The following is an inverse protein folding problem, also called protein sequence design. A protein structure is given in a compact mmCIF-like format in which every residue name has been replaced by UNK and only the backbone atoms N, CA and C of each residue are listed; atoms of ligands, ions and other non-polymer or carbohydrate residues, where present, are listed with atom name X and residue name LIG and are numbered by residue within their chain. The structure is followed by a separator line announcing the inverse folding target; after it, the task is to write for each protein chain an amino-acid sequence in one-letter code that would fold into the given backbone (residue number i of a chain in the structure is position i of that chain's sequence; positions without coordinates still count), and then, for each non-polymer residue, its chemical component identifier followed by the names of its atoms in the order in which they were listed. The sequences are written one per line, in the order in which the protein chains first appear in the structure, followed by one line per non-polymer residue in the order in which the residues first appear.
data_IF_245618043845
#
_entry.id   IF_245618043845
#
_cell.length_a   1.000
_cell.length_b   1.000
_cell.length_c   1.000
_cell.angle_alpha   90.00
_cell.angle_beta   90.00
_cell.angle_gamma   90.00
#
_symmetry.space_group_name_H-M   'P 1'
#
loop_
_entity.id
_entity.type
_entity.pdbx_description
1 polymer ?
#
# COMPACT_ATOMS: atom_id res chain seq x y z
N UNK A 1 -3.94 -7.76 -16.80
CA UNK A 1 -3.80 -8.45 -15.53
C UNK A 1 -3.26 -8.13 -14.53
N UNK A 2 -3.21 -7.83 -13.42
CA UNK A 2 -2.90 -6.85 -12.19
C UNK A 2 -2.06 -8.06 -11.07
N UNK A 3 -1.04 -7.78 -11.42
CA UNK A 3 0.05 -8.46 -9.73
C UNK A 3 0.29 -7.69 -9.09
N UNK A 4 0.49 -7.85 -7.33
CA UNK A 4 1.59 -7.39 -6.59
C UNK A 4 1.61 -8.08 -5.58
N UNK A 5 3.56 -7.91 -4.96
CA UNK A 5 3.81 -8.96 -4.57
C UNK A 5 4.62 -8.58 -3.56
N UNK A 6 4.82 -8.87 -2.48
CA UNK A 6 6.08 -8.88 -1.88
C UNK A 6 6.53 -9.93 -1.15
N UNK A 7 8.24 -9.76 -1.46
CA UNK A 7 8.78 -10.94 -1.16
C UNK A 7 10.21 -10.25 -0.43
N UNK A 8 10.91 -11.34 -0.11
CA UNK A 8 12.06 -10.99 1.23
C UNK A 8 11.53 -10.17 1.95
N UNK A 9 10.46 -10.03 3.06
CA UNK A 9 10.28 -9.23 3.89
C UNK A 9 11.36 -8.75 5.09
N UNK A 10 11.78 -8.30 5.46
CA UNK A 10 12.89 -7.87 6.25
C UNK A 10 12.68 -6.85 7.66
N UNK A 11 12.59 -6.96 8.76
CA UNK A 11 12.42 -5.68 9.81
C UNK A 11 13.64 -5.25 10.04
N UNK A 12 13.85 -3.68 10.02
CA UNK A 12 14.78 -3.30 10.77
C UNK A 12 13.83 -2.80 12.10
N UNK A 13 15.13 -3.42 13.28
CA UNK A 13 14.35 -2.92 14.31
C UNK A 13 14.98 -1.56 15.01
N UNK A 14 15.99 -0.70 14.54
CA UNK A 14 16.54 0.59 14.68
C UNK A 14 15.64 1.44 14.29
N UNK A 15 14.97 1.18 12.82
CA UNK A 15 14.18 2.14 12.49
C UNK A 15 12.54 1.95 12.41
N UNK A 16 12.19 0.50 13.26
CA UNK A 16 10.75 0.32 13.68
C UNK A 16 10.10 0.48 11.89
N UNK A 17 11.00 -0.25 10.66
CA UNK A 17 10.33 -0.25 9.76
C UNK A 17 10.44 -1.73 8.88
N UNK A 18 9.37 -2.14 8.39
CA UNK A 18 9.64 -3.62 7.22
C UNK A 18 9.64 -3.17 5.72
N UNK A 19 10.24 -3.96 5.67
CA UNK A 19 10.95 -3.59 3.91
C UNK A 19 10.79 -4.76 3.31
N UNK A 20 9.96 -4.72 1.75
CA UNK A 20 10.59 -5.98 0.73
C UNK A 20 10.89 -6.02 -0.47
N UNK A 21 10.91 -6.54 -1.51
CA UNK A 21 11.14 -6.11 -3.14
C UNK A 21 9.69 -6.13 -3.09
N UNK A 22 9.23 -5.15 -3.85
CA UNK A 22 8.49 -4.78 -4.20
C UNK A 22 8.24 -4.81 -5.61
N UNK A 23 6.76 -5.77 -6.54
CA UNK A 23 6.60 -6.07 -7.57
C UNK A 23 5.31 -5.75 -7.82
N UNK A 24 5.12 -4.98 -8.93
CA UNK A 24 3.52 -4.40 -9.20
C UNK A 24 3.75 -4.25 -10.70
N UNK A 25 2.49 -4.98 -10.98
CA UNK A 25 2.55 -4.86 -12.80
C UNK A 25 1.15 -5.06 -12.93
N UNK A 26 0.57 -3.56 -14.01
CA UNK A 26 -1.00 -3.57 -14.05
C UNK A 26 -0.66 -3.61 -15.82
N UNK A 27 -1.92 -4.01 -16.38
CA UNK A 27 -2.17 -3.86 -17.59
C UNK A 27 -0.89 -4.31 -18.32
N UNK A 28 -0.11 -5.27 -17.78
CA UNK A 28 1.06 -5.98 -18.47
C UNK A 28 2.37 -4.80 -18.50
N UNK A 29 2.06 -3.52 -17.99
CA UNK A 29 3.01 -2.50 -17.55
C UNK A 29 3.78 -2.98 -15.75
N UNK A 30 5.16 -2.75 -16.21
CA UNK A 30 6.01 -2.72 -14.71
C UNK A 30 5.63 -1.38 -14.35
N UNK A 31 4.97 -1.45 -13.16
CA UNK A 31 4.94 0.17 -12.04
C UNK A 31 5.96 0.23 -11.11
N UNK A 32 6.25 -1.03 -10.87
CA UNK A 32 7.24 -0.83 -9.28
C UNK A 32 7.89 -1.96 -9.49
N UNK A 33 9.07 -1.97 -9.11
CA UNK A 33 9.94 -3.14 -9.06
C UNK A 33 11.30 -3.04 -8.18
N UNK A 34 11.26 -2.50 -7.32
CA UNK A 34 12.29 -2.22 -6.76
C UNK A 34 11.93 -2.39 -4.77
N UNK A 35 13.14 -3.03 -3.66
CA UNK A 35 13.12 -2.36 -2.80
C UNK A 35 12.58 -1.78 -2.21
N UNK A 36 11.21 -1.82 -1.21
CA UNK A 36 10.38 -0.56 -0.84
C UNK A 36 10.57 -0.91 0.66
N UNK A 37 9.76 0.11 1.27
CA UNK A 37 9.63 -0.02 2.75
C UNK A 37 7.51 0.19 2.51
N UNK A 38 7.30 -0.93 3.31
CA UNK A 38 6.09 -1.27 2.98
C UNK A 38 5.04 -0.90 4.09
N UNK A 39 5.18 -0.84 5.34
CA UNK A 39 4.39 -0.96 6.05
C UNK A 39 3.47 0.62 6.47
N UNK A 40 3.99 1.64 6.37
CA UNK A 40 3.09 2.73 6.80
C UNK A 40 2.00 3.13 5.64
N UNK A 41 2.37 2.85 4.06
CA UNK A 41 1.19 2.54 2.84
C UNK A 41 0.56 1.69 2.79
N UNK A 42 0.63 0.63 3.55
CA UNK A 42 -0.20 -0.83 3.46
C UNK A 42 -1.28 -0.48 4.42
N UNK A 43 -1.73 0.18 4.96
CA UNK A 43 -3.20 0.21 5.56
C UNK A 43 -4.08 0.83 4.30
N UNK A 44 -3.68 2.03 3.84
CA UNK A 44 -3.86 2.70 3.07
C UNK A 44 -4.46 1.89 1.37
N UNK A 45 -3.44 1.15 0.99
CA UNK A 45 -3.40 0.56 -0.15
C UNK A 45 -4.98 -0.53 0.05
N UNK A 46 -4.78 -1.21 1.61
CA UNK A 46 -5.68 -2.21 1.87
C UNK A 46 -6.88 -1.64 1.73
N UNK A 47 -7.26 -0.23 2.69
CA UNK A 47 -8.34 0.19 2.60
C UNK A 47 -9.21 0.29 0.88
N UNK A 48 -8.17 0.88 0.13
CA UNK A 48 -8.38 1.32 -1.50
C UNK A 48 -9.24 0.59 -2.20
N UNK A 49 -9.24 -1.13 -1.64
CA UNK A 49 -10.10 -2.17 -2.16
C UNK A 49 -11.39 -1.91 -1.85
N UNK A 50 -11.89 -1.08 -0.89
CA UNK A 50 -13.34 -0.37 -0.94
C UNK A 50 -13.34 1.09 -1.05
N UNK A 51 -12.99 1.74 -0.73
CA UNK A 51 -12.61 3.32 -0.59
C UNK A 51 -11.71 4.18 -1.81
N UNK A 52 -12.26 5.18 -2.13
CA UNK A 52 -11.26 6.06 -2.91
C UNK A 52 -10.33 6.73 -2.34
N UNK A 53 -9.11 6.55 -2.69
CA UNK A 53 -7.94 7.31 -2.27
C UNK A 53 -6.93 8.48 -2.91
N UNK A 54 -6.75 9.12 -2.12
CA UNK A 54 -6.32 10.40 -2.97
C UNK A 54 -4.82 10.69 -2.09
N UNK A 55 -3.47 9.98 -2.88
CA UNK A 55 -2.24 10.31 -1.79
C UNK A 55 -1.76 11.18 -1.62
N UNK A 56 -1.33 11.58 -0.30
CA UNK A 56 -0.17 13.20 0.11
C UNK A 56 1.19 12.79 0.10
N UNK A 57 1.65 12.83 -0.23
CA UNK A 57 3.20 12.51 0.59
C UNK A 57 3.53 13.52 1.77
N UNK A 58 2.58 14.76 1.50
CA UNK A 58 3.55 15.34 2.87
C UNK A 58 2.33 15.32 4.07
N UNK A 59 1.35 14.58 4.26
CA UNK A 59 0.74 14.01 5.28
C UNK A 59 1.47 13.66 6.21
N UNK A 60 1.04 13.95 7.36
CA UNK A 60 1.30 13.00 8.67
C UNK A 60 0.65 11.58 8.74
N UNK A 61 1.77 10.53 8.59
CA UNK A 61 1.58 9.07 8.68
C UNK A 61 0.80 8.58 10.05
N UNK A 62 0.59 9.48 11.30
CA UNK A 62 0.48 9.22 12.46
C UNK A 62 -1.46 9.63 12.44
N UNK A 63 -1.61 9.92 11.94
CA UNK A 63 -2.98 11.08 11.66
C UNK A 63 -3.86 10.97 10.55
N UNK A 64 -3.03 10.66 9.68
CA UNK A 64 -3.82 10.66 8.49
C UNK A 64 -3.35 9.50 7.16
N UNK A 65 -3.17 8.39 8.10
CA UNK A 65 -2.76 6.88 6.82
C UNK A 65 -3.14 6.77 5.79
N UNK A 66 -4.92 7.14 5.83
CA UNK A 66 -5.26 6.93 4.84
C UNK A 66 -5.20 7.58 3.25
N UNK A 67 -4.30 8.55 3.72
CA UNK A 67 -3.92 9.32 2.51
C UNK A 67 -2.42 9.54 2.35
N UNK A 68 -1.33 8.39 3.31
CA UNK A 68 -0.23 7.97 2.66
C UNK A 68 -0.13 7.46 1.59
N UNK A 69 1.02 7.60 0.59
CA UNK A 69 0.93 6.67 -0.57
C UNK A 69 1.30 5.37 -0.45
N UNK A 70 0.83 4.74 -0.72
CA UNK A 70 1.01 2.93 -1.28
C UNK A 70 2.54 2.62 -0.41
N UNK A 71 3.26 2.68 -1.19
CA UNK A 71 4.99 2.43 -0.79
C UNK A 71 5.82 3.41 -0.41
N UNK A 72 5.87 3.54 1.00
CA UNK A 72 6.50 4.86 1.58
C UNK A 72 7.09 4.44 3.00
N UNK A 73 8.21 4.78 3.43
CA UNK A 73 8.57 4.23 4.28
C UNK A 73 8.30 5.24 5.67
N UNK A 74 8.26 5.15 7.29
CA UNK A 74 8.50 5.74 8.60
C UNK A 74 9.89 6.84 8.47
N UNK A 75 10.78 5.89 8.10
CA UNK A 75 12.40 6.36 7.99
C UNK A 75 12.65 7.67 7.99
N UNK A 76 11.61 8.95 7.92
CA UNK A 76 11.99 10.30 7.80
C UNK A 76 12.95 10.48 7.25
N UNK A 77 13.18 9.67 6.02
CA UNK A 77 14.22 10.14 4.85
C UNK A 77 13.72 11.57 3.79
N UNK A 78 14.04 12.65 3.86
CA UNK A 78 13.21 13.24 2.54
C UNK A 78 13.56 12.88 1.18
N UNK A 79 14.27 12.21 1.51
CA UNK A 79 14.41 11.83 -0.56
C UNK A 79 13.87 10.20 -0.71
N UNK A 80 13.00 9.71 0.40
CA UNK A 80 12.25 9.17 0.05
C UNK A 80 11.32 9.29 -0.91
N UNK A 81 11.23 8.89 -2.38
CA UNK A 81 10.12 8.98 -3.45
C UNK A 81 9.01 8.83 -3.26
N UNK A 82 8.80 7.61 -2.40
CA UNK A 82 7.34 7.41 -1.96
C UNK A 82 6.73 7.34 -3.24
N UNK A 83 6.00 6.16 -3.45
CA UNK A 83 4.82 6.02 -4.59
C UNK A 83 3.35 6.26 -4.80
N UNK A 84 3.07 6.97 -4.98
CA UNK A 84 1.35 7.23 -4.49
C UNK A 84 0.58 6.92 -5.90
N UNK A 85 -0.05 6.40 -5.49
CA UNK A 85 -1.18 6.08 -6.51
C UNK A 85 -2.94 6.54 -6.01
N UNK A 86 -3.50 7.30 -6.84
CA UNK A 86 -4.85 6.76 -6.24
C UNK A 86 -5.45 6.50 -6.41
N UNK A 87 -6.59 5.88 -5.91
CA UNK A 87 -7.72 4.81 -6.22
C UNK A 87 -9.10 4.97 -6.66
N UNK A 88 -9.92 5.09 -7.99
CA UNK A 88 -11.40 5.24 -8.10
C UNK A 88 -12.11 4.09 -8.19
N UNK A 89 -13.09 4.31 -7.87
CA UNK A 89 -13.89 2.99 -7.89
C UNK A 89 -14.77 3.04 -9.34
N UNK A 90 -14.73 1.97 -10.14
CA UNK A 90 -15.37 2.27 -11.10
C UNK A 90 -16.49 1.03 -11.73
N UNK A 91 -17.50 0.48 -12.49
CA UNK A 91 -18.32 -0.14 -12.33
C UNK A 91 -17.86 -1.38 -12.20
N UNK A 92 -17.08 -2.52 -11.15
CA UNK A 92 -16.41 -3.60 -10.77
C UNK A 92 -15.20 -3.61 -11.48
N UNK A 93 -14.40 -2.06 -11.25
CA UNK A 93 -13.05 -1.97 -11.40
C UNK A 93 -12.48 -0.75 -10.65
N UNK A 94 -11.37 -1.17 -10.47
CA UNK A 94 -10.49 -0.05 -9.77
C UNK A 94 -9.57 0.82 -10.87
N UNK A 95 -9.73 1.90 -10.76
CA UNK A 95 -8.97 2.86 -11.69
C UNK A 95 -7.39 3.15 -10.64
N UNK A 96 -6.26 2.72 -10.62
CA UNK A 96 -5.68 3.26 -10.46
C UNK A 96 -4.67 4.42 -11.19
N UNK A 97 -4.39 5.30 -10.61
CA UNK A 97 -3.92 6.70 -10.99
C UNK A 97 -2.61 6.95 -10.79
N UNK A 98 -1.13 6.59 -11.33
CA UNK A 98 0.08 7.36 -10.94
C UNK A 98 0.40 8.74 -10.87
N UNK A 99 1.24 9.08 -9.55
CA UNK A 99 1.25 10.15 -9.39
C UNK A 99 2.69 11.17 -9.25
N UNK A 100 2.94 11.75 -9.78
CA UNK A 100 4.44 12.88 -8.90
C UNK A 100 3.43 13.85 -8.56
N UNK A 101 4.37 13.33 -7.48
CA UNK A 101 3.93 14.69 -6.28
C UNK A 101 4.74 15.68 -5.88
N UNK A 102 4.23 16.94 -5.73
CA UNK A 102 5.57 18.08 -5.78
C UNK A 102 4.39 19.23 -4.42
N UNK A 103 5.00 19.86 -3.85
CA UNK A 103 4.58 20.36 -2.74
C UNK A 103 3.77 21.61 -4.12
N UNK A 104 4.05 21.87 -5.05
CA UNK A 104 3.00 22.35 -6.09
C UNK A 104 2.15 22.17 -6.47
N UNK A 105 1.96 20.18 -6.43
CA UNK A 105 0.55 20.09 -6.80
C UNK A 105 1.34 18.40 -7.49
N UNK A 106 0.48 17.66 -7.80
CA UNK A 106 0.58 16.26 -8.57
C UNK A 106 -0.31 16.29 -9.91
N UNK A 107 0.63 15.95 -10.65
CA UNK A 107 0.60 15.19 -12.14
C UNK A 107 0.81 13.78 -12.16
N UNK A 108 -0.54 13.54 -13.26
CA UNK A 108 -0.52 12.44 -13.49
C UNK A 108 0.07 11.65 -14.53
N UNK A 109 0.91 10.46 -14.03
CA UNK A 109 2.33 10.16 -15.22
C UNK A 109 1.10 8.42 -15.92
N UNK A 110 0.14 8.06 -15.23
CA UNK A 110 -0.51 6.97 -16.02
C UNK A 110 -1.80 6.56 -14.85
N UNK A 111 -2.98 5.95 -15.55
CA UNK A 111 -3.51 5.43 -15.90
C UNK A 111 -3.82 3.89 -15.77
N UNK A 112 -4.42 2.93 -14.90
CA UNK A 112 -4.35 1.54 -14.62
C UNK A 112 -5.80 0.89 -14.49
N UNK A 113 -6.44 0.09 -15.57
CA UNK A 113 -7.46 -0.31 -15.29
C UNK A 113 -7.39 -1.49 -14.53
N UNK A 114 -8.03 -2.14 -13.09
CA UNK A 114 -7.82 -3.12 -12.36
C UNK A 114 -9.35 -3.90 -12.06
N UNK A 115 -9.35 -5.29 -12.92
CA UNK A 115 -11.05 -5.57 -12.17
C UNK A 115 -10.81 -6.19 -10.53
N UNK A 116 -11.99 -5.34 -10.31
CA UNK A 116 -12.22 -5.11 -8.44
C UNK A 116 -11.62 -6.53 -7.79
N UNK A 117 -12.45 -7.79 -8.57
CA UNK A 117 -11.99 -8.94 -7.65
C UNK A 117 -10.80 -9.36 -7.82
N UNK A 118 -10.03 -9.48 -9.23
CA UNK A 118 -8.65 -9.86 -8.79
C UNK A 118 -7.91 -8.66 -8.09
N UNK A 119 -8.17 -7.54 -7.80
CA UNK A 119 -7.64 -5.94 -7.02
C UNK A 119 -7.78 -6.81 -5.67
N UNK A 120 -8.72 -7.06 -4.96
CA UNK A 120 -9.25 -7.54 -3.82
C UNK A 120 -8.35 -8.80 -3.36
N UNK A 121 -8.70 -10.03 -4.06
CA UNK A 121 -7.45 -11.07 -3.82
C UNK A 121 -5.73 -10.62 -3.79
N UNK A 122 -5.41 -9.68 -4.75
CA UNK A 122 -4.39 -9.47 -4.66
C UNK A 122 -4.05 -8.79 -3.10
N UNK A 123 -4.33 -7.73 -3.00
CA UNK A 123 -4.37 -6.73 -1.61
C UNK A 123 -4.53 -7.83 -0.25
N UNK A 124 -5.38 -9.06 -0.56
CA UNK A 124 -6.03 -9.79 0.82
C UNK A 124 -4.45 -10.74 0.81
N UNK A 125 -3.69 -11.10 -0.30
CA UNK A 125 -2.52 -11.71 0.17
C UNK A 125 -1.45 -11.05 0.61
N UNK A 126 -1.07 -9.50 0.37
CA UNK A 126 -0.57 -8.74 0.88
C UNK A 126 -0.59 -8.75 2.59
N UNK A 127 -2.08 -8.66 3.04
CA UNK A 127 -2.48 -8.48 4.05
C UNK A 127 -1.94 -9.70 5.07
N UNK A 128 -2.35 -10.56 4.40
CA UNK A 128 -1.89 -12.01 5.26
C UNK A 128 -0.53 -11.93 5.34
N UNK A 129 0.12 -12.15 4.50
CA UNK A 129 1.70 -12.19 4.04
C UNK A 129 2.27 -11.03 5.23
N UNK A 130 1.93 -9.51 5.20
CA UNK A 130 2.20 -8.93 6.34
C UNK A 130 1.97 -9.39 8.19
N UNK A 131 0.73 -9.97 7.85
CA UNK A 131 0.71 -10.42 9.34
C UNK A 131 1.32 -10.86 9.87
N UNK A 132 1.05 -12.28 8.99
CA UNK A 132 2.43 -13.66 9.56
C UNK A 132 3.24 -13.28 9.64
N UNK A 133 4.06 -12.19 8.81
CA UNK A 133 5.56 -11.87 9.16
C UNK A 133 5.61 -10.77 10.20
N UNK A 134 4.86 -9.96 10.87
CA UNK A 134 4.84 -9.01 12.20
C UNK A 134 4.67 -9.80 13.30
N UNK A 135 3.50 -10.76 13.06
CA UNK A 135 3.03 -11.36 14.13
C UNK A 135 4.02 -11.85 15.42
N UNK A 136 5.64 -12.51 15.00
CA UNK A 136 6.22 -12.78 15.86
C UNK A 136 7.49 -11.65 16.39
N UNK A 137 6.92 -10.55 15.79
CA UNK A 137 8.01 -9.14 15.87
C UNK A 137 7.58 -8.53 16.88
N UNK A 138 8.72 -7.49 17.76
CA UNK A 138 8.05 -6.81 18.35
C UNK A 138 8.29 -5.08 17.61
N UNK A 139 7.68 -5.14 17.04
CA UNK A 139 7.24 -4.23 15.71
C UNK A 139 6.47 -2.98 16.73
N UNK A 140 7.29 -2.03 16.41
CA UNK A 140 6.92 -0.71 17.09
C UNK A 140 6.10 0.40 15.73
N UNK A 141 5.64 0.39 14.76
CA UNK A 141 5.15 1.30 13.54
C UNK A 141 5.39 2.77 13.94
N UNK A 142 5.34 3.58 13.13
CA UNK A 142 5.36 4.92 13.46
C UNK A 142 3.84 5.01 13.65
N UNK A 143 2.63 4.43 12.55
CA UNK A 143 1.21 4.44 12.73
C UNK A 143 1.30 3.63 14.31
N UNK A 144 0.84 3.77 15.38
CA UNK A 144 0.91 3.04 16.35
C UNK A 144 -1.08 1.79 16.15
N UNK A 145 -1.31 1.77 15.52
CA UNK A 145 -3.00 0.90 14.72
C UNK A 145 -2.23 0.10 13.94
N UNK A 146 -0.85 0.50 12.83
CA UNK A 146 -0.67 -0.47 11.57
C UNK A 146 -1.28 -1.75 11.80
N UNK A 147 -0.78 -2.33 12.74
CA UNK A 147 -1.19 -3.74 12.30
C UNK A 147 -2.40 -4.36 12.83
N UNK A 148 -3.50 -3.29 13.61
CA UNK A 148 -4.83 -3.41 14.17
C UNK A 148 -5.50 -3.03 12.37
N UNK A 149 -5.00 -1.84 11.68
CA UNK A 149 -5.60 -1.48 10.86
C UNK A 149 -5.60 -1.99 9.59
N UNK A 150 -4.29 -3.09 9.09
CA UNK A 150 -4.20 -4.05 8.47
C UNK A 150 -4.88 -4.99 8.58
N UNK A 151 -4.80 -5.98 9.75
CA UNK A 151 -5.89 -6.93 10.47
C UNK A 151 -6.94 -6.47 9.89
N UNK A 152 -7.54 -5.54 10.17
CA UNK A 152 -9.17 -5.08 9.85
C UNK A 152 -9.56 -5.13 8.75
N UNK A 153 -8.66 -4.34 7.61
CA UNK A 153 -9.01 -4.72 6.34
C UNK A 153 -8.55 -6.16 5.50
N UNK A 154 -7.73 -6.82 6.22
CA UNK A 154 -7.44 -8.11 5.74
C UNK A 154 -8.61 -9.05 6.03
N UNK A 155 -9.24 -8.67 7.04
CA UNK A 155 -10.10 -9.72 7.21
C UNK A 155 -11.88 -9.13 6.90
N UNK A 156 -11.85 -7.83 6.25
CA UNK A 156 -13.04 -7.22 5.50
C UNK A 156 -12.60 -7.63 4.33
N UNK A 157 -11.66 -7.80 3.68
CA UNK A 157 -11.20 -8.79 2.60
C UNK A 157 -11.55 -10.12 2.46
N UNK A 158 -11.36 -10.62 2.89
CA UNK A 158 -11.52 -12.01 3.43
C UNK A 158 -13.28 -12.46 3.29
N UNK A 159 -13.86 -11.70 3.99
CA UNK A 159 -15.23 -11.95 4.21
C UNK A 159 -16.23 -10.82 2.63
N UNK A 160 -14.94 -9.82 2.08
CA UNK A 160 -15.86 -10.09 1.00
C UNK A 160 -15.83 -10.65 -0.17
N UNK A 161 -14.76 -11.83 -0.09
CA UNK A 161 -14.55 -12.79 -1.09
C UNK A 161 -15.22 -14.27 -1.01
N UNK A 162 -16.03 -14.11 0.57
CA UNK A 162 -17.36 -14.98 0.32
C UNK A 162 -16.24 -16.26 1.34
N UNK A 163 -15.67 -15.86 2.24
CA UNK A 163 -14.94 -16.71 3.20
C UNK A 163 -15.51 -16.15 4.64
#
# INVERSE_FOLDING_TARGET
MFDIRYEGLTHNEELQIVQADVRVVAEGETLVEEPLCIDVGLPALLASAFEETRPDRFADAAVAWERMPFFVCGCGDPDCRAMPFAVRHEAGEVVWTELDQSPSGARVLGEYRIPLTDYRRALRRLGEAFLAFAEPLDYRPLQPDTVKLIRAWTERLRRADGE
#
